data_IF_259817981546
#
_entry.id   IF_259817981546
#
_cell.length_a   1.000
_cell.length_b   1.000
_cell.length_c   1.000
_cell.angle_alpha   90.00
_cell.angle_beta   90.00
_cell.angle_gamma   90.00
#
_symmetry.space_group_name_H-M   'P 1'
#
loop_
_entity.id
_entity.type
_entity.pdbx_description
1 polymer ?
#
# COMPACT_ATOMS: atom_id res chain seq x y z
N UNK A 1 -9.30 -3.75 8.25
CA UNK A 1 -9.85 -1.96 8.38
C UNK A 1 -11.22 -1.56 9.16
N UNK A 2 -11.91 -2.46 8.52
CA UNK A 2 -13.69 -1.82 9.22
C UNK A 2 -13.53 -2.31 10.72
N UNK A 3 -12.51 -2.87 11.58
CA UNK A 3 -12.68 -2.91 12.91
C UNK A 3 -12.35 -1.89 13.41
N UNK A 4 -11.44 -1.37 12.78
CA UNK A 4 -10.84 0.18 13.66
C UNK A 4 -11.57 1.56 12.85
N UNK A 5 -12.66 0.94 12.48
CA UNK A 5 -13.66 2.82 12.13
C UNK A 5 -15.24 2.09 12.97
N UNK A 6 -15.52 3.33 12.90
CA UNK A 6 -17.03 3.72 13.55
C UNK A 6 -18.08 2.94 12.76
N UNK A 7 -18.81 2.49 13.05
CA UNK A 7 -20.22 1.41 12.63
C UNK A 7 -20.46 1.97 11.18
N UNK A 8 -20.43 3.55 11.62
CA UNK A 8 -20.86 4.44 10.15
C UNK A 8 -20.19 4.19 9.21
N UNK A 9 -19.04 4.12 9.71
CA UNK A 9 -17.91 3.84 7.96
C UNK A 9 -18.30 2.62 7.36
N UNK A 10 -18.53 3.01 6.03
CA UNK A 10 -18.59 1.65 5.19
C UNK A 10 -17.01 1.29 4.21
N UNK A 11 -16.71 0.27 4.31
CA UNK A 11 -15.10 0.06 3.67
C UNK A 11 -15.64 -0.60 2.45
N UNK A 12 -15.47 -0.55 1.07
CA UNK A 12 -15.57 -1.11 -0.06
C UNK A 12 -13.89 -1.56 -0.26
N UNK A 13 -13.69 -2.80 -0.18
CA UNK A 13 -12.38 -3.33 -0.30
C UNK A 13 -11.63 -3.76 -1.62
N UNK A 14 -11.51 -2.95 -2.37
CA UNK A 14 -11.10 -3.22 -4.17
C UNK A 14 -9.52 -3.92 -4.25
N UNK A 15 -8.70 -3.99 -2.97
CA UNK A 15 -7.24 -4.64 -3.70
C UNK A 15 -6.77 -5.68 -4.25
N UNK A 16 -6.37 -6.07 -4.42
CA UNK A 16 -5.39 -7.12 -4.85
C UNK A 16 -4.56 -7.48 -5.16
N UNK A 17 -4.11 -8.75 -4.11
CA UNK A 17 -2.39 -9.23 -4.26
C UNK A 17 -1.97 -9.32 -5.17
N UNK A 18 -0.80 -8.96 -5.34
CA UNK A 18 0.52 -8.82 -6.55
C UNK A 18 -0.28 -7.97 -7.42
N UNK A 19 -0.76 -7.11 -7.52
CA UNK A 19 -1.33 -6.33 -8.48
C UNK A 19 -0.47 -4.85 -8.37
N UNK A 20 0.04 -3.96 -9.65
CA UNK A 20 0.61 -3.19 -9.57
C UNK A 20 -0.18 -2.17 -9.92
N UNK A 21 -0.05 -0.72 -10.29
CA UNK A 21 -0.57 -0.16 -11.15
C UNK A 21 -0.74 -0.54 -12.58
N UNK A 22 0.03 -0.44 -13.25
CA UNK A 22 -0.25 -1.44 -14.32
C UNK A 22 -0.93 -2.63 -14.43
N UNK A 23 -0.83 -3.13 -13.74
CA UNK A 23 -1.75 -4.53 -14.01
C UNK A 23 -3.50 -4.03 -13.72
N UNK A 24 -3.63 -3.35 -12.41
CA UNK A 24 -4.64 -2.63 -12.59
C UNK A 24 -5.64 -2.22 -13.29
N UNK A 25 -4.84 -0.99 -14.18
CA UNK A 25 -5.39 -0.70 -15.61
C UNK A 25 -5.73 -2.00 -16.58
N UNK A 26 -4.69 -2.64 -16.48
CA UNK A 26 -4.73 -3.71 -17.90
C UNK A 26 -6.28 -4.37 -17.71
N UNK A 27 -6.29 -5.13 -16.33
CA UNK A 27 -6.82 -5.33 -16.34
C UNK A 27 -8.69 -5.05 -15.79
N UNK A 28 -8.81 -3.56 -16.04
CA UNK A 28 -9.51 -2.66 -15.63
C UNK A 28 -10.32 -2.58 -14.81
N UNK A 29 -9.37 -3.03 -13.51
CA UNK A 29 -10.60 -3.20 -12.15
C UNK A 29 -10.10 -1.73 -11.44
N UNK A 30 -9.95 -0.66 -12.04
CA UNK A 30 -10.09 0.81 -11.17
C UNK A 30 -11.82 1.03 -11.88
N UNK A 31 -12.12 0.53 -13.00
CA UNK A 31 -14.01 1.07 -13.35
C UNK A 31 -14.64 0.54 -12.64
N UNK A 32 -14.93 -0.49 -11.67
CA UNK A 32 -15.93 -0.68 -10.90
C UNK A 32 -15.75 0.15 -9.54
N UNK A 33 -14.30 0.76 -9.60
CA UNK A 33 -14.07 1.28 -8.24
C UNK A 33 -14.72 3.05 -8.63
N UNK A 34 -14.48 3.34 -9.87
CA UNK A 34 -14.64 4.89 -10.19
C UNK A 34 -16.37 4.50 -10.58
N UNK A 35 -17.19 3.77 -10.58
CA UNK A 35 -18.66 3.58 -10.92
C UNK A 35 -19.06 3.41 -9.75
N UNK A 36 -18.42 3.27 -8.16
CA UNK A 36 -19.66 3.42 -7.18
C UNK A 36 -18.64 4.67 -6.21
N UNK A 37 -18.15 5.59 -6.90
CA UNK A 37 -17.62 6.67 -6.51
C UNK A 37 -18.62 7.33 -6.28
N UNK A 38 -18.90 8.18 -4.92
CA UNK A 38 -19.62 9.47 -4.82
C UNK A 38 -18.69 10.75 -4.00
N UNK A 39 -19.75 11.63 -4.10
CA UNK A 39 -19.45 13.29 -3.28
C UNK A 39 -19.06 12.47 -1.97
N UNK A 40 -18.20 12.30 -1.22
CA UNK A 40 -17.92 12.57 0.09
C UNK A 40 -16.67 11.34 0.69
N UNK A 41 -17.22 10.42 -0.16
CA UNK A 41 -16.14 9.09 -0.45
C UNK A 41 -14.90 9.47 -0.78
N UNK A 42 -13.49 8.55 0.66
CA UNK A 42 -12.76 8.44 0.99
C UNK A 42 -12.03 7.70 -0.02
N UNK A 43 -11.41 7.66 -1.36
CA UNK A 43 -10.71 6.61 -1.88
C UNK A 43 -9.23 6.83 -1.41
N UNK A 44 -8.78 5.81 -0.59
CA UNK A 44 -7.33 5.14 -0.65
C UNK A 44 -6.49 4.49 -1.49
N UNK A 45 -5.27 4.88 -1.92
CA UNK A 45 -5.01 4.10 -2.92
C UNK A 45 -3.58 3.86 -2.15
N UNK A 46 -3.32 2.34 -2.18
CA UNK A 46 -1.24 1.93 -1.85
C UNK A 46 -1.22 1.25 -2.89
N UNK A 47 0.14 1.54 -3.17
CA UNK A 47 0.74 0.90 -4.59
C UNK A 47 2.38 0.78 -4.52
N UNK A 48 3.14 0.52 -4.72
CA UNK A 48 4.24 0.22 -5.13
C UNK A 48 5.08 -0.78 -5.29
N UNK A 49 5.08 -2.30 -4.36
CA UNK A 49 5.53 -3.47 -3.93
C UNK A 49 5.85 -4.15 -5.01
N UNK A 50 4.71 -3.97 -6.22
CA UNK A 50 4.86 -4.57 -7.75
C UNK A 50 5.07 -3.66 -8.78
N UNK A 51 4.64 -2.42 -8.54
CA UNK A 51 4.96 -1.63 -9.38
C UNK A 51 6.71 -1.53 -9.75
N UNK A 52 7.48 -1.53 -8.36
CA UNK A 52 9.02 -1.29 -8.57
C UNK A 52 9.53 -2.92 -9.51
N UNK A 53 8.97 -3.70 -9.75
CA UNK A 53 9.60 -5.34 -10.67
C UNK A 53 9.66 -5.18 -12.22
N UNK A 54 10.81 -4.22 -12.21
CA UNK A 54 11.08 -4.32 -13.81
C UNK A 54 11.39 -4.99 -14.44
N UNK A 55 11.54 -6.20 -14.39
CA UNK A 55 11.76 -7.71 -14.79
C UNK A 55 10.26 -7.77 -15.21
N UNK A 56 9.28 -7.37 -14.88
CA UNK A 56 8.00 -7.93 -15.32
C UNK A 56 6.89 -6.92 -16.08
N UNK A 57 5.85 -6.94 -16.38
CA UNK A 57 5.05 -6.19 -16.80
C UNK A 57 4.10 -5.74 -15.62
N UNK A 58 4.14 -5.65 -14.50
CA UNK A 58 3.54 -4.82 -13.66
C UNK A 58 4.23 -3.47 -13.35
N UNK A 59 5.85 -3.56 -13.64
CA UNK A 59 6.62 -2.10 -14.21
C UNK A 59 6.00 -1.06 -14.18
N UNK A 60 6.17 -0.15 -13.59
CA UNK A 60 5.93 1.28 -13.85
C UNK A 60 7.14 2.04 -13.01
N UNK A 61 7.56 3.05 -13.18
CA UNK A 61 8.92 3.57 -13.47
C UNK A 61 7.91 5.05 -12.04
N UNK A 62 8.55 5.01 -10.74
CA UNK A 62 8.01 5.93 -9.71
C UNK A 62 8.03 7.54 -10.34
N UNK A 63 8.64 7.97 -10.93
CA UNK A 63 8.01 9.31 -11.59
C UNK A 63 7.95 8.82 -12.44
N UNK A 64 6.95 8.58 -13.53
CA UNK A 64 6.76 8.05 -14.65
C UNK A 64 5.02 7.43 -14.78
N UNK A 65 4.92 6.62 -15.50
CA UNK A 65 3.57 5.37 -15.27
C UNK A 65 3.06 5.08 -14.11
N UNK A 66 3.73 5.20 -12.91
CA UNK A 66 3.78 5.65 -11.89
C UNK A 66 2.18 6.67 -11.53
N UNK A 67 3.03 7.55 -10.64
CA UNK A 67 2.54 8.59 -10.43
C UNK A 67 1.58 9.25 -11.29
N UNK A 68 1.54 8.72 -12.76
CA UNK A 68 0.95 9.19 -14.01
C UNK A 68 -0.78 8.37 -13.68
N UNK A 69 -0.55 7.38 -13.59
CA UNK A 69 -1.79 6.69 -12.81
C UNK A 69 -2.98 6.85 -11.53
N UNK A 70 -1.66 7.09 -10.79
CA UNK A 70 -1.88 7.63 -9.51
C UNK A 70 -2.67 8.90 -9.65
N UNK A 71 -2.55 10.23 -9.96
CA UNK A 71 -2.99 10.86 -11.11
C UNK A 71 -4.00 10.91 -11.30
N UNK A 72 -4.43 10.35 -12.38
CA UNK A 72 -5.32 10.02 -13.10
C UNK A 72 -6.67 9.85 -12.43
N UNK A 73 -6.45 8.63 -11.32
CA UNK A 73 -7.61 8.21 -10.35
C UNK A 73 -7.45 9.33 -9.25
N UNK A 74 -7.49 9.72 -8.78
CA UNK A 74 -7.21 10.93 -7.94
C UNK A 74 -7.94 12.01 -8.95
N UNK A 75 -8.02 12.38 -9.69
CA UNK A 75 -8.84 13.23 -11.14
C UNK A 75 -10.22 12.46 -10.90
N UNK A 76 -10.24 11.33 -11.26
CA UNK A 76 -11.28 11.09 -11.12
C UNK A 76 -12.42 10.51 -10.08
N UNK A 77 -11.66 10.56 -9.17
CA UNK A 77 -12.30 10.65 -7.93
C UNK A 77 -12.75 12.38 -7.60
N UNK A 78 -11.68 13.08 -8.26
CA UNK A 78 -12.46 14.76 -7.47
C UNK A 78 -14.02 14.76 -8.68
N UNK A 79 -13.49 14.33 -9.72
CA UNK A 79 -14.89 14.53 -10.65
C UNK A 79 -16.14 14.01 -10.32
N UNK A 80 -16.14 13.14 -9.28
CA UNK A 80 -17.60 12.99 -8.30
C UNK A 80 -17.60 13.37 -7.08
N UNK A 81 -16.66 14.50 -6.70
CA UNK A 81 -17.10 14.53 -5.27
C UNK A 81 -16.30 13.61 -4.33
N UNK A 82 -15.55 12.51 -4.51
CA UNK A 82 -14.48 11.92 -3.49
C UNK A 82 -13.50 12.30 -3.37
N UNK A 83 -13.08 12.27 -2.64
CA UNK A 83 -11.12 12.72 -2.23
C UNK A 83 -10.59 12.05 -2.04
N UNK A 84 -9.11 11.53 -2.79
CA UNK A 84 -8.82 10.87 -3.11
C UNK A 84 -7.29 10.98 -1.74
N UNK A 85 -6.58 9.71 -1.51
CA UNK A 85 -5.89 10.01 -0.36
C UNK A 85 -4.92 8.87 -0.71
N UNK A 86 -3.43 9.22 -0.97
CA UNK A 86 -2.55 8.63 -1.20
C UNK A 86 -2.10 7.94 0.27
N UNK A 87 -1.20 6.60 -0.02
CA UNK A 87 -0.79 6.08 1.36
C UNK A 87 0.24 5.49 0.75
N UNK A 88 1.37 5.78 1.38
CA UNK A 88 3.17 5.58 0.52
C UNK A 88 3.05 3.61 1.47
N UNK A 89 3.28 3.12 0.68
CA UNK A 89 3.72 1.65 1.33
C UNK A 89 4.22 1.49 2.04
N UNK A 90 3.92 0.90 3.34
CA UNK A 90 4.82 0.39 4.59
C UNK A 90 6.27 -0.34 3.99
N UNK A 91 7.36 0.09 4.46
CA UNK A 91 8.30 -0.75 4.65
C UNK A 91 8.50 -2.23 4.18
N UNK A 92 9.08 -2.99 3.62
CA UNK A 92 9.66 -4.64 4.02
C UNK A 92 10.60 -4.77 5.41
N UNK A 93 10.18 -5.85 6.30
CA UNK A 93 10.59 -6.04 7.53
C UNK A 93 12.11 -6.40 6.99
N UNK A 94 12.99 -5.32 7.10
CA UNK A 94 14.46 -5.69 6.56
C UNK A 94 15.81 -4.42 7.43
N UNK A 95 15.95 -4.89 8.04
CA UNK A 95 17.22 -4.49 9.21
C UNK A 95 18.38 -4.63 8.66
N UNK A 96 19.19 -3.64 8.40
CA UNK A 96 20.78 -3.70 8.46
C UNK A 96 21.08 -4.04 9.96
N UNK A 97 22.51 -3.89 10.03
CA UNK A 97 23.44 -4.64 10.89
C UNK A 97 23.32 -3.63 12.24
N UNK A 98 22.69 -2.23 12.01
CA UNK A 98 22.65 -1.60 12.89
C UNK A 98 21.25 -1.30 13.13
N UNK A 99 20.23 -2.01 13.17
CA UNK A 99 19.29 -2.06 13.27
C UNK A 99 18.08 -1.17 13.03
N UNK A 100 18.33 -0.28 11.53
CA UNK A 100 17.55 0.40 10.81
C UNK A 100 17.17 -0.27 9.66
N UNK A 101 15.75 0.15 9.24
CA UNK A 101 15.17 -0.66 7.88
C UNK A 101 15.99 -0.27 6.78
N UNK A 102 16.22 -1.47 5.80
CA UNK A 102 16.48 -1.21 4.48
C UNK A 102 15.51 -0.57 4.11
N UNK A 103 15.63 0.71 3.13
CA UNK A 103 14.96 1.25 2.08
C UNK A 103 14.59 0.25 0.53
N UNK A 104 13.86 -0.62 0.35
CA UNK A 104 13.83 -1.70 -0.44
C UNK A 104 12.76 -0.92 -1.91
N UNK A 105 12.09 -0.04 -1.72
CA UNK A 105 11.00 0.57 -2.42
C UNK A 105 11.42 1.78 -3.53
N UNK A 106 12.66 1.57 -3.54
CA UNK A 106 13.59 2.67 -4.03
C UNK A 106 12.62 4.27 -4.33
N UNK A 107 12.73 5.00 -4.92
CA UNK A 107 12.13 5.81 -5.40
C UNK A 107 9.77 6.45 -5.04
N UNK A 108 10.02 5.09 -4.34
CA UNK A 108 8.05 5.26 -5.04
C UNK A 108 7.45 6.03 -3.33
N UNK A 109 8.07 5.71 -2.69
CA UNK A 109 7.77 6.26 -1.44
C UNK A 109 7.45 8.31 -1.79
N UNK A 110 9.15 8.32 -2.26
CA UNK A 110 9.54 10.04 -2.56
C UNK A 110 8.50 10.87 -3.76
N UNK A 111 8.14 9.89 -5.03
CA UNK A 111 7.45 9.70 -5.99
C UNK A 111 6.07 10.16 -5.57
N UNK A 112 5.44 9.14 -4.61
CA UNK A 112 4.05 9.69 -4.26
C UNK A 112 3.90 11.03 -3.07
N UNK A 113 5.00 11.06 -2.21
CA UNK A 113 4.63 12.54 -1.80
C UNK A 113 5.00 13.59 -2.45
N UNK A 114 5.41 13.48 -3.49
CA UNK A 114 5.90 14.68 -4.16
C UNK A 114 4.62 14.88 -5.13
N UNK A 115 3.99 14.28 -5.64
CA UNK A 115 3.07 13.88 -6.23
C UNK A 115 1.41 14.45 -5.51
N UNK A 116 1.58 13.92 -3.74
CA UNK A 116 0.65 14.74 -3.16
C UNK A 116 1.19 15.90 -2.66
N UNK A 117 1.76 16.09 -2.39
CA UNK A 117 2.09 17.81 -2.19
C UNK A 117 2.06 18.52 -4.01
N UNK A 118 2.40 18.19 -5.27
CA UNK A 118 2.36 18.91 -6.12
C UNK A 118 0.51 19.03 -6.63
N UNK A 119 0.06 18.03 -6.27
CA UNK A 119 -1.74 17.49 -6.59
C UNK A 119 -2.76 18.21 -5.80
N UNK A 120 -1.81 18.64 -4.27
CA UNK A 120 -2.89 18.99 -3.15
C UNK A 120 -3.87 17.64 -2.67
N UNK A 121 -2.69 16.47 -2.33
CA UNK A 121 -3.67 15.14 -2.63
C UNK A 121 -3.09 15.01 -1.34
N UNK A 122 -4.71 14.84 -0.08
CA UNK A 122 -4.15 14.06 1.01
C UNK A 122 -3.00 13.16 1.12
N UNK A 123 -2.13 12.57 2.36
CA UNK A 123 -1.69 11.69 2.31
C UNK A 123 -1.36 11.44 3.80
N UNK A 124 -1.56 9.89 3.68
CA UNK A 124 -0.54 9.18 4.97
C UNK A 124 0.75 8.74 4.40
N UNK A 125 1.34 9.09 4.94
CA UNK A 125 3.06 8.93 4.76
C UNK A 125 3.18 7.10 6.05
N UNK A 126 2.39 6.03 5.08
CA UNK A 126 2.20 5.39 6.01
C UNK A 126 4.31 4.40 6.17
N UNK A 127 4.95 4.53 4.76
CA UNK A 127 6.06 3.79 4.92
C UNK A 127 7.13 4.69 5.67
N UNK A 128 7.18 6.33 6.09
CA UNK A 128 8.03 6.75 7.02
C UNK A 128 7.35 6.45 8.66
N UNK A 129 6.12 6.46 8.91
CA UNK A 129 5.11 5.94 10.07
C UNK A 129 5.42 4.48 10.59
N UNK A 130 5.71 3.19 9.52
CA UNK A 130 5.88 2.40 9.67
C UNK A 130 7.44 1.69 10.00
N UNK A 131 8.25 2.50 9.25
CA UNK A 131 9.92 2.58 9.38
C UNK A 131 10.04 3.09 10.62
N UNK A 132 9.43 4.27 10.96
CA UNK A 132 10.04 4.73 12.94
C UNK A 132 9.55 3.71 13.84
N UNK A 133 8.10 2.90 13.59
CA UNK A 133 7.40 1.68 14.30
C UNK A 133 8.41 0.70 14.13
N UNK A 134 9.00 0.25 13.61
CA UNK A 134 9.59 -1.34 13.17
C UNK A 134 11.14 -0.99 13.80
N UNK A 135 11.51 0.18 13.55
CA UNK A 135 12.99 0.29 14.34
C UNK A 135 12.98 0.66 15.81
N UNK A 136 11.76 0.69 16.21
CA UNK A 136 11.52 0.65 17.86
C UNK A 136 11.53 -0.62 17.76
N UNK A 137 11.01 -1.55 17.22
CA UNK A 137 9.84 -2.85 18.04
C UNK A 137 11.78 -3.67 17.43
N UNK A 138 12.28 -2.89 16.86
CA UNK A 138 13.72 -4.00 16.50
C UNK A 138 13.75 -5.37 15.87
N UNK A 139 14.39 -5.89 15.43
CA UNK A 139 14.38 -6.71 14.11
C UNK A 139 13.64 -8.23 14.94
N UNK A 140 13.41 -8.70 15.97
CA UNK A 140 13.08 -9.96 16.88
C UNK A 140 11.01 -9.45 17.02
N UNK A 141 11.22 -8.30 17.88
CA UNK A 141 9.69 -7.99 18.30
C UNK A 141 8.54 -7.61 17.02
N UNK A 142 9.55 -7.02 15.81
CA UNK A 142 8.73 -6.67 14.37
C UNK A 142 7.83 -7.64 14.03
N UNK A 143 8.65 -9.17 14.15
CA UNK A 143 8.11 -10.28 13.75
C UNK A 143 6.67 -10.71 13.79
N UNK A 144 6.01 -9.62 15.15
CA UNK A 144 4.48 -10.12 15.43
C UNK A 144 3.75 -8.79 14.58
N UNK A 145 3.87 -7.83 13.84
CA UNK A 145 3.33 -7.01 13.21
C UNK A 145 3.39 -7.49 11.54
N UNK A 146 3.69 -9.00 11.22
CA UNK A 146 3.76 -9.23 9.77
C UNK A 146 2.84 -10.72 9.64
N UNK A 147 2.60 -11.01 8.72
CA UNK A 147 2.13 -12.27 8.11
C UNK A 147 3.17 -13.74 8.38
N UNK A 148 3.58 -14.00 9.70
CA UNK A 148 4.45 -15.19 10.17
C UNK A 148 3.54 -16.00 11.08
N UNK A 149 3.67 -17.14 10.53
CA UNK A 149 2.83 -18.37 10.95
C UNK A 149 3.62 -19.45 11.17
N UNK A 150 3.60 -20.28 12.12
CA UNK A 150 4.52 -21.18 12.92
C UNK A 150 3.66 -22.24 11.91
N UNK A 151 4.34 -23.14 11.89
CA UNK A 151 4.22 -24.89 11.16
C UNK A 151 3.05 -25.24 12.26
N UNK A 152 1.89 -25.64 11.01
CA UNK A 152 0.46 -26.10 12.13
C UNK A 152 -0.14 -25.43 12.27
N UNK A 153 0.07 -23.91 12.44
CA UNK A 153 -0.70 -23.01 13.65
C UNK A 153 -1.84 -22.63 12.57
N UNK A 154 -1.81 -22.91 11.20
CA UNK A 154 -2.54 -22.60 10.33
C UNK A 154 -3.21 -23.41 9.01
N UNK A 155 -4.56 -23.77 9.04
CA UNK A 155 -4.72 -24.36 7.62
C UNK A 155 -4.42 -24.19 6.15
N UNK A 156 -4.45 -22.68 6.01
CA UNK A 156 -3.76 -22.03 4.49
C UNK A 156 -2.45 -22.17 4.65
N UNK A 157 -1.35 -22.33 5.87
CA UNK A 157 -0.16 -22.15 5.69
C UNK A 157 0.42 -23.74 6.60
N UNK A 158 -0.19 -24.67 6.23
CA UNK A 158 0.18 -25.77 7.08
C UNK A 158 1.64 -26.02 7.39
N UNK A 159 3.06 -25.54 6.72
CA UNK A 159 3.75 -25.37 6.99
C UNK A 159 4.89 -24.55 7.57
N UNK A 160 3.58 -23.55 7.66
CA UNK A 160 4.18 -21.98 8.28
C UNK A 160 4.00 -21.12 7.20
N UNK A 161 4.37 -19.59 7.61
CA UNK A 161 4.77 -18.72 6.85
C UNK A 161 5.44 -17.80 7.33
N UNK A 162 6.47 -17.36 6.43
CA UNK A 162 7.53 -16.17 7.24
C UNK A 162 7.19 -14.93 6.23
N UNK A 163 6.32 -13.83 6.22
CA UNK A 163 6.40 -12.76 5.39
C UNK A 163 6.52 -11.22 6.01
N UNK A 164 7.71 -10.98 5.41
CA UNK A 164 8.23 -9.89 5.88
C UNK A 164 7.47 -8.53 5.16
N UNK A 165 6.63 -9.02 3.87
CA UNK A 165 6.09 -7.76 3.68
C UNK A 165 4.19 -7.09 3.90
N UNK A 166 3.42 -8.22 4.26
CA UNK A 166 2.23 -8.25 4.37
C UNK A 166 2.01 -8.22 6.26
N UNK A 167 1.58 -7.11 6.36
CA UNK A 167 1.12 -6.77 7.89
C UNK A 167 0.17 -7.81 8.57
N UNK A 168 0.47 -8.40 9.63
CA UNK A 168 -0.70 -9.39 10.49
C UNK A 168 -1.56 -8.08 10.81
N UNK A 169 -2.70 -9.12 11.38
CA UNK A 169 -3.72 -7.85 12.47
C UNK A 169 -3.39 -6.82 13.14
N UNK A 170 -2.20 -7.31 13.76
CA UNK A 170 -1.33 -6.39 14.67
C UNK A 170 -0.69 -5.29 14.02
N UNK A 171 0.11 -5.15 12.93
CA UNK A 171 0.50 -4.28 12.57
C UNK A 171 -0.57 -3.66 11.20
#
# INVERSE_FOLDING_TARGET
LPVLFDENVNISNHARCGYSTQSFIREQLFVPVADRLKEGDLLLMQFAHNDQKSETDRYAPAYGAFTHTLRYWANQARACGAIPVLVTSQPRRRFDEQGKIVHTLGDYPDAMRKLAAEEGIALIDLNRKATKMLEAYGPEESKKLFAYVAPGASQIFPEGNEDDTHFSYEG
#
